data_IF_349698991996
#
_entry.id   IF_349698991996
#
_cell.length_a   1.000
_cell.length_b   1.000
_cell.length_c   1.000
_cell.angle_alpha   90.00
_cell.angle_beta   90.00
_cell.angle_gamma   90.00
#
_symmetry.space_group_name_H-M   'P 1'
#
loop_
_entity.id
_entity.type
_entity.pdbx_description
1 polymer ?
#
# COMPACT_ATOMS: atom_id res chain seq x y z
N UNK A 1 10.82 -18.83 15.40
CA UNK A 1 9.47 -18.81 14.88
C UNK A 1 9.40 -17.57 13.48
N UNK A 2 10.52 -17.97 12.61
CA UNK A 2 11.09 -17.27 11.68
C UNK A 2 10.84 -17.86 10.21
N UNK A 3 10.36 -17.54 9.63
CA UNK A 3 10.69 -17.27 7.79
C UNK A 3 10.15 -18.17 7.06
N UNK A 4 8.71 -18.05 7.19
CA UNK A 4 7.82 -18.21 5.91
C UNK A 4 6.48 -17.73 5.77
N UNK A 5 6.24 -16.67 5.86
CA UNK A 5 5.66 -15.60 5.22
C UNK A 5 5.32 -15.61 3.43
N UNK A 6 4.65 -16.68 3.26
CA UNK A 6 4.65 -16.77 1.90
C UNK A 6 4.73 -15.38 1.16
N UNK A 7 4.70 -15.36 0.05
CA UNK A 7 5.69 -13.96 -0.94
C UNK A 7 4.09 -13.27 -1.08
N UNK A 8 3.54 -12.60 -0.32
CA UNK A 8 3.05 -11.26 -0.79
C UNK A 8 4.28 -10.73 -0.80
N UNK A 9 4.89 -10.52 -2.21
CA UNK A 9 6.04 -9.71 -2.90
C UNK A 9 5.58 -8.32 -2.17
N UNK A 10 6.14 -7.65 -1.46
CA UNK A 10 5.96 -6.30 -0.83
C UNK A 10 5.66 -5.28 -2.38
N UNK A 11 6.93 -5.58 -3.12
CA UNK A 11 6.52 -4.75 -4.62
C UNK A 11 5.00 -5.00 -4.85
N UNK A 12 4.26 -6.39 -5.16
CA UNK A 12 2.97 -6.18 -5.10
C UNK A 12 2.11 -5.41 -4.08
N UNK A 13 2.29 -5.60 -3.11
CA UNK A 13 1.73 -4.30 -2.13
C UNK A 13 1.53 -2.99 -2.90
N UNK A 14 3.34 -3.05 -2.83
CA UNK A 14 3.70 -1.05 -3.13
C UNK A 14 3.06 -1.18 -4.64
N UNK A 15 2.80 -2.20 -5.46
CA UNK A 15 2.07 -1.80 -6.85
C UNK A 15 1.13 -1.48 -6.56
N UNK A 16 0.36 -2.14 -5.50
CA UNK A 16 -1.34 -1.95 -4.79
C UNK A 16 -1.16 -0.45 -4.49
N UNK A 17 -0.88 0.05 -3.58
CA UNK A 17 -0.52 0.94 -3.23
C UNK A 17 -0.47 2.29 -3.89
N UNK A 18 0.54 2.44 -4.96
CA UNK A 18 0.59 3.04 -5.95
C UNK A 18 -0.67 3.26 -6.58
N UNK A 19 -1.56 2.16 -7.02
CA UNK A 19 -3.04 1.91 -7.69
C UNK A 19 -4.01 2.66 -7.13
N UNK A 20 -3.97 2.52 -5.96
CA UNK A 20 -4.60 3.00 -4.67
C UNK A 20 -4.87 5.00 -5.17
N UNK A 21 -3.65 4.88 -5.07
CA UNK A 21 -3.25 6.84 -4.96
C UNK A 21 -3.30 7.16 -6.97
N UNK A 22 -3.31 5.82 -7.70
CA UNK A 22 -2.98 6.60 -9.42
C UNK A 22 -3.80 6.94 -10.10
N UNK A 23 -5.13 7.21 -9.32
CA UNK A 23 -6.45 8.11 -9.86
C UNK A 23 -7.38 6.99 -10.56
N UNK A 24 -8.85 6.85 -9.90
CA UNK A 24 -9.51 6.73 -10.92
C UNK A 24 -11.00 6.14 -9.58
N UNK A 25 -11.74 5.43 -10.10
CA UNK A 25 -12.99 4.90 -9.10
C UNK A 25 -12.18 3.85 -8.18
N UNK A 26 -10.98 3.47 -7.71
CA UNK A 26 -10.46 3.25 -6.71
C UNK A 26 -10.08 4.06 -5.91
N UNK A 27 -9.12 5.31 -5.85
CA UNK A 27 -9.07 6.43 -5.22
C UNK A 27 -10.62 7.10 -4.68
N UNK A 28 -11.46 6.94 -5.69
CA UNK A 28 -12.46 7.94 -5.24
C UNK A 28 -13.61 7.00 -4.43
N UNK A 29 -13.12 5.38 -4.54
CA UNK A 29 -14.17 4.90 -3.47
C UNK A 29 -13.05 4.38 -2.13
N UNK A 30 -12.22 4.27 -2.19
CA UNK A 30 -11.14 5.11 -0.99
C UNK A 30 -11.71 5.87 -0.51
N UNK A 31 -11.80 7.44 -1.13
CA UNK A 31 -11.66 8.38 -0.32
C UNK A 31 -12.96 8.59 0.17
N UNK A 32 -14.07 8.22 -0.13
CA UNK A 32 -15.72 8.00 -0.04
C UNK A 32 -15.93 6.81 0.96
N UNK A 33 -14.54 5.84 1.47
CA UNK A 33 -14.89 4.78 2.14
C UNK A 33 -14.21 5.92 3.80
N UNK A 34 -13.18 6.26 3.33
CA UNK A 34 -12.60 6.93 4.27
C UNK A 34 -12.31 8.05 4.74
N UNK A 35 -12.99 8.94 3.31
CA UNK A 35 -12.46 10.75 3.65
C UNK A 35 -11.82 10.96 2.67
N UNK A 36 -11.70 12.14 2.01
CA UNK A 36 -11.03 12.85 1.49
C UNK A 36 -9.22 12.64 1.72
N UNK A 37 -8.93 12.24 0.75
CA UNK A 37 -7.16 12.46 0.62
C UNK A 37 -6.75 10.87 1.08
N UNK A 38 -8.05 9.85 1.72
CA UNK A 38 -7.12 8.97 2.57
C UNK A 38 -7.01 7.40 1.67
N UNK A 39 -7.03 7.82 0.20
CA UNK A 39 -6.32 7.20 -0.83
C UNK A 39 -4.68 7.18 -0.90
N UNK A 40 -4.18 8.81 -0.92
CA UNK A 40 -3.18 9.38 -0.96
C UNK A 40 -2.40 8.89 0.28
N UNK A 41 -3.12 8.97 1.55
CA UNK A 41 -2.90 8.57 2.74
C UNK A 41 -2.18 6.61 3.19
N UNK A 42 -2.95 6.67 2.34
CA UNK A 42 -2.85 4.70 2.53
C UNK A 42 -1.62 4.10 1.42
N UNK A 43 -1.50 4.92 0.32
CA UNK A 43 -0.53 4.74 -0.60
C UNK A 43 0.85 5.08 0.38
N UNK A 44 0.91 6.21 0.53
CA UNK A 44 1.97 6.41 1.42
C UNK A 44 2.57 5.69 2.59
N UNK A 45 1.46 5.36 3.50
CA UNK A 45 1.46 4.33 4.46
C UNK A 45 2.32 2.95 4.26
N UNK A 46 1.45 2.33 3.13
CA UNK A 46 1.94 1.33 1.81
C UNK A 46 3.46 1.64 1.40
N UNK A 47 3.64 2.82 0.82
CA UNK A 47 5.01 3.26 0.32
C UNK A 47 6.13 2.84 1.45
N UNK A 48 5.97 3.76 2.72
CA UNK A 48 6.92 3.79 3.87
C UNK A 48 6.60 2.27 4.63
N UNK A 49 5.41 1.20 4.87
CA UNK A 49 5.72 0.40 4.99
C UNK A 49 6.63 -1.28 4.17
N UNK A 50 6.45 -0.54 3.02
CA UNK A 50 7.09 -1.58 2.18
C UNK A 50 8.76 -0.95 1.87
N UNK A 51 9.21 0.02 2.24
CA UNK A 51 10.69 0.43 2.69
C UNK A 51 10.85 0.60 3.86
N UNK A 52 10.32 0.56 5.02
CA UNK A 52 10.86 0.07 6.37
C UNK A 52 11.07 -1.83 5.96
N UNK A 53 10.19 -2.49 5.19
CA UNK A 53 10.45 -3.63 5.58
C UNK A 53 11.41 -4.43 4.35
N UNK A 54 12.76 -3.15 4.18
CA UNK A 54 13.75 -3.85 3.14
C UNK A 54 15.00 -3.55 3.84
N UNK A 55 14.35 -2.86 5.22
CA UNK A 55 15.65 -2.91 6.60
C UNK A 55 15.68 -4.31 7.00
N UNK A 56 14.93 -5.91 6.95
CA UNK A 56 15.27 -6.54 7.36
C UNK A 56 15.18 -7.67 5.92
N UNK A 57 16.56 -8.19 6.06
CA UNK A 57 17.68 -9.20 5.20
C UNK A 57 18.18 -8.66 3.13
#
# INVERSE_FOLDING_TARGET
ITENCYTCSKQVLAGLGKWYAGGGEVTENIDRAGGVGTAQLAAAAIAQYCADADTDN
#
